data_IF_268048746311
#
_entry.id   IF_268048746311
#
_cell.length_a   1.000
_cell.length_b   1.000
_cell.length_c   1.000
_cell.angle_alpha   90.00
_cell.angle_beta   90.00
_cell.angle_gamma   90.00
#
_symmetry.space_group_name_H-M   'P 1'
#
loop_
_entity.id
_entity.type
_entity.pdbx_description
1 polymer ?
#
# COMPACT_ATOMS: atom_id res chain seq x y z
N UNK A 1 -6.32 -4.30 17.01
CA UNK A 1 -7.01 -2.90 17.53
C UNK A 1 -7.52 -3.27 19.07
N UNK A 2 -7.39 -2.27 20.12
CA UNK A 2 -7.89 -2.53 21.22
C UNK A 2 -9.40 -0.88 21.63
N UNK A 3 -10.47 -1.59 22.24
CA UNK A 3 -11.11 -0.23 22.34
C UNK A 3 -11.22 0.10 23.79
N UNK A 4 -10.15 1.19 24.54
CA UNK A 4 -10.19 1.62 25.80
C UNK A 4 -11.34 2.30 26.22
N UNK A 5 -11.98 2.62 25.30
CA UNK A 5 -13.29 3.57 25.09
C UNK A 5 -14.10 2.98 26.08
N UNK A 6 -15.43 4.37 26.91
CA UNK A 6 -16.17 3.02 27.78
C UNK A 6 -17.61 3.04 26.67
N UNK A 7 -17.46 3.31 25.53
CA UNK A 7 -18.64 2.91 24.07
C UNK A 7 -18.31 2.14 23.59
N UNK A 8 -18.93 0.98 23.04
CA UNK A 8 -18.83 0.16 22.14
C UNK A 8 -18.79 1.01 20.59
N UNK A 9 -18.00 0.87 20.17
CA UNK A 9 -17.25 0.81 18.57
C UNK A 9 -17.46 -0.23 17.63
N UNK A 10 -17.88 0.20 16.41
CA UNK A 10 -18.54 -0.73 15.24
C UNK A 10 -17.41 -0.17 13.77
N UNK A 11 -16.55 0.96 13.74
CA UNK A 11 -15.90 1.10 13.03
C UNK A 11 -14.60 1.47 13.21
N UNK A 12 -13.55 1.22 12.49
CA UNK A 12 -11.80 1.92 12.50
C UNK A 12 -11.60 2.95 11.61
N UNK A 13 -11.08 3.64 11.98
CA UNK A 13 -10.74 4.99 11.10
C UNK A 13 -9.18 4.58 10.57
N UNK A 14 -8.98 4.27 8.72
CA UNK A 14 -8.09 4.13 8.54
C UNK A 14 -7.59 5.12 7.41
N UNK A 15 -5.99 5.69 6.96
CA UNK A 15 -5.54 6.59 6.84
C UNK A 15 -5.10 6.90 6.13
N UNK A 16 -4.66 7.44 5.05
CA UNK A 16 -3.77 7.17 3.64
C UNK A 16 -3.47 8.56 3.44
N UNK A 17 -1.72 9.00 3.03
CA UNK A 17 -1.72 9.91 3.18
C UNK A 17 -2.15 10.50 1.92
N UNK A 18 -2.23 11.85 1.27
CA UNK A 18 -3.08 12.39 0.05
C UNK A 18 -2.14 12.38 -1.37
N UNK A 19 -0.74 12.10 -1.13
CA UNK A 19 -0.06 11.81 -2.00
C UNK A 19 -0.02 10.22 -2.55
N UNK A 20 -0.28 9.45 -1.59
CA UNK A 20 -0.71 7.45 -2.11
C UNK A 20 -2.17 7.53 -2.27
N UNK A 21 -2.52 8.21 -1.77
CA UNK A 21 -4.49 7.83 -1.97
C UNK A 21 -4.55 8.05 -3.36
N UNK A 22 -4.18 9.41 -4.23
CA UNK A 22 -4.35 9.36 -5.41
C UNK A 22 -3.82 7.88 -6.26
N UNK A 23 -3.38 7.12 -6.04
CA UNK A 23 -2.23 6.22 -6.40
C UNK A 23 -2.77 5.09 -6.20
N UNK A 24 -3.99 4.78 -4.94
CA UNK A 24 -5.01 3.75 -4.60
C UNK A 24 -5.84 2.81 -5.86
N UNK A 25 -5.25 1.93 -6.25
CA UNK A 25 -5.97 1.46 -7.00
C UNK A 25 -6.73 -0.11 -6.39
N UNK A 26 -6.46 -0.42 -5.08
CA UNK A 26 -7.14 -1.46 -4.17
C UNK A 26 -6.67 -1.49 -2.77
N UNK A 27 -8.35 -1.38 -2.30
CA UNK A 27 -8.18 -1.18 -0.42
C UNK A 27 -9.10 -2.49 0.01
N UNK A 28 -8.57 -3.24 0.58
CA UNK A 28 -9.60 -4.37 1.55
C UNK A 28 -8.79 -4.50 2.54
N UNK A 29 -9.82 -4.69 3.93
CA UNK A 29 -9.62 -5.32 5.08
C UNK A 29 -10.20 -6.53 5.68
N UNK A 30 -9.35 -7.36 5.96
CA UNK A 30 -10.47 -8.57 6.18
C UNK A 30 -9.61 -9.13 7.32
N UNK A 31 -10.65 -9.73 8.44
CA UNK A 31 -10.02 -10.41 9.45
C UNK A 31 -10.08 -12.15 9.45
N UNK A 32 -9.37 -12.49 10.56
CA UNK A 32 -9.79 -13.69 10.09
C UNK A 32 -10.74 -14.44 11.68
N UNK A 33 -11.34 -15.40 11.26
CA UNK A 33 -12.32 -15.87 12.22
C UNK A 33 -11.51 -17.02 12.73
N UNK A 34 -11.73 -17.35 13.93
CA UNK A 34 -10.53 -18.77 15.09
C UNK A 34 -9.69 -18.10 16.24
N UNK A 35 -9.61 -19.02 17.20
CA UNK A 35 -8.51 -18.53 18.31
C UNK A 35 -7.38 -19.96 17.93
N UNK A 36 -6.21 -18.92 18.13
CA UNK A 36 -5.11 -19.81 17.77
C UNK A 36 -3.74 -19.90 16.66
N UNK A 37 -3.62 -20.93 16.41
CA UNK A 37 -2.67 -21.23 15.35
C UNK A 37 -3.65 -21.61 13.67
N UNK A 38 -4.71 -21.53 13.89
CA UNK A 38 -5.76 -22.40 12.98
C UNK A 38 -6.40 -21.16 12.35
N UNK A 39 -5.87 -20.05 11.23
CA UNK A 39 -6.98 -18.90 10.32
C UNK A 39 -7.68 -19.95 10.31
N UNK A 40 -9.07 -19.50 10.66
CA UNK A 40 -10.51 -20.12 9.99
C UNK A 40 -10.67 -19.46 9.13
N UNK A 41 -11.93 -18.99 8.69
CA UNK A 41 -12.36 -18.50 7.48
C UNK A 41 -12.05 -16.83 7.41
N UNK A 42 -11.74 -16.42 6.47
CA UNK A 42 -11.72 -15.11 6.20
C UNK A 42 -12.95 -14.03 6.13
N UNK A 43 -13.25 -13.41 7.01
CA UNK A 43 -13.94 -12.55 6.57
C UNK A 43 -13.95 -10.95 5.97
N UNK A 44 -14.38 -10.57 5.21
CA UNK A 44 -13.72 -9.28 4.47
C UNK A 44 -14.46 -8.27 4.86
N UNK A 45 -13.74 -7.15 5.39
CA UNK A 45 -14.51 -5.96 6.03
C UNK A 45 -14.60 -4.90 4.79
N UNK A 46 -16.21 -4.31 5.04
CA UNK A 46 -15.98 -3.04 3.86
C UNK A 46 -15.13 -1.96 4.64
N UNK A 47 -14.86 -1.65 3.71
CA UNK A 47 -13.90 -0.14 3.98
C UNK A 47 -14.14 0.59 3.11
N UNK A 48 -15.23 2.13 3.48
CA UNK A 48 -15.43 3.06 2.58
C UNK A 48 -15.10 4.64 2.75
N UNK A 49 -14.83 5.25 1.67
CA UNK A 49 -14.21 6.61 2.12
C UNK A 49 -15.33 7.37 2.83
N UNK A 50 -14.80 8.23 3.76
CA UNK A 50 -15.74 8.79 4.85
C UNK A 50 -14.76 10.51 4.77
N UNK A 51 -16.02 11.38 5.01
CA UNK A 51 -15.32 13.08 5.49
C UNK A 51 -15.75 12.59 6.78
N UNK A 52 -14.64 13.33 7.93
CA UNK A 52 -14.84 13.81 9.00
C UNK A 52 -14.46 15.20 9.53
N UNK A 53 -14.75 16.26 10.17
CA UNK A 53 -14.77 17.15 10.62
C UNK A 53 -13.48 17.26 11.67
N UNK A 54 -12.25 18.15 11.75
CA UNK A 54 -11.40 18.12 12.15
C UNK A 54 -10.09 17.09 12.45
N UNK A 55 -10.10 16.70 10.64
CA UNK A 55 -8.91 15.73 10.18
C UNK A 55 -8.31 16.87 9.60
N UNK A 56 -6.66 16.17 9.46
CA UNK A 56 -5.32 16.81 8.79
C UNK A 56 -6.11 17.03 7.70
N UNK A 57 -5.27 17.85 7.08
CA UNK A 57 -5.84 18.44 5.40
C UNK A 57 -5.09 17.29 4.28
N UNK A 58 -4.01 16.73 4.63
CA UNK A 58 -2.86 15.64 3.49
C UNK A 58 -3.45 14.32 3.89
N UNK A 59 -4.59 13.93 4.44
CA UNK A 59 -5.28 12.62 4.28
C UNK A 59 -6.90 12.25 3.64
N UNK A 60 -6.41 10.92 3.41
CA UNK A 60 -8.19 11.01 3.05
C UNK A 60 -8.35 9.52 4.07
N UNK A 61 -9.20 9.16 3.85
CA UNK A 61 -10.11 8.88 5.58
C UNK A 61 -11.04 7.60 4.69
N UNK A 62 -10.96 6.76 4.96
CA UNK A 62 -11.57 5.19 5.28
C UNK A 62 -12.69 4.70 6.66
N UNK A 63 -13.57 4.22 6.81
CA UNK A 63 -14.18 3.67 7.24
C UNK A 63 -14.23 2.05 7.20
N UNK A 64 -13.94 1.64 8.33
CA UNK A 64 -13.39 -0.19 8.06
C UNK A 64 -14.82 -0.66 9.11
N UNK A 65 -15.83 -1.08 8.87
CA UNK A 65 -16.61 -1.39 9.28
C UNK A 65 -16.57 -2.77 10.05
N UNK A 66 -16.14 -3.04 11.72
CA UNK A 66 -15.73 -4.17 12.52
C UNK A 66 -17.10 -5.47 12.08
N UNK A 67 -16.32 -6.46 12.12
CA UNK A 67 -17.68 -7.38 12.46
C UNK A 67 -18.53 -7.61 13.55
N UNK A 68 -18.14 -7.57 14.81
CA UNK A 68 -18.85 -7.01 15.92
C UNK A 68 -18.45 -5.82 16.66
N UNK A 69 -19.18 -5.38 17.01
CA UNK A 69 -19.07 -4.32 17.71
C UNK A 69 -17.90 -4.50 19.28
N UNK A 70 -16.64 -3.34 19.12
CA UNK A 70 -16.09 -3.79 20.50
C UNK A 70 -16.13 -2.78 20.98
N UNK A 71 -16.52 -3.54 22.24
CA UNK A 71 -16.65 -3.34 23.86
C UNK A 71 -15.57 -2.75 24.21
N UNK A 72 -15.64 -2.18 25.70
CA UNK A 72 -14.05 -1.53 26.07
C UNK A 72 -13.31 -2.83 26.92
N UNK A 73 -12.01 -3.16 26.69
CA UNK A 73 -11.06 -3.98 26.67
C UNK A 73 -10.88 -5.01 25.66
N UNK A 74 -12.24 -5.24 24.64
CA UNK A 74 -12.27 -6.03 23.75
C UNK A 74 -10.99 -5.38 22.46
N UNK A 75 -10.68 -6.63 21.81
CA UNK A 75 -9.77 -6.74 20.99
C UNK A 75 -9.76 -6.94 19.69
N UNK A 76 -9.33 -6.79 18.39
CA UNK A 76 -9.78 -7.36 16.80
C UNK A 76 -8.69 -6.86 16.39
N UNK A 77 -7.95 -8.21 15.75
CA UNK A 77 -6.79 -8.24 14.90
C UNK A 77 -7.43 -8.58 13.29
N UNK A 78 -7.50 -7.45 12.10
CA UNK A 78 -7.44 -7.77 10.79
C UNK A 78 -6.07 -7.11 10.22
N UNK A 79 -5.94 -7.43 9.27
CA UNK A 79 -5.33 -7.42 8.00
C UNK A 79 -5.69 -5.87 6.90
N UNK A 80 -4.81 -5.11 6.70
CA UNK A 80 -5.17 -4.47 5.31
C UNK A 80 -4.45 -4.46 4.60
N UNK A 81 -4.62 -4.61 3.14
CA UNK A 81 -4.00 -4.30 2.19
C UNK A 81 -4.84 -3.18 1.39
N UNK A 82 -3.50 -2.54 0.96
CA UNK A 82 -3.38 -1.59 0.09
C UNK A 82 -2.82 -1.63 -1.45
N UNK A 83 -3.41 -1.69 -2.63
CA UNK A 83 -2.58 -1.51 -3.68
C UNK A 83 -2.19 -0.62 -4.08
N UNK A 84 -1.03 0.14 -4.46
CA UNK A 84 -0.91 1.34 -5.27
C UNK A 84 0.30 1.55 -6.34
N UNK A 85 -0.73 2.02 -7.19
CA UNK A 85 -0.02 2.37 -9.03
C UNK A 85 1.05 3.53 -8.85
N UNK A 86 1.92 3.14 -9.88
CA UNK A 86 2.84 4.25 -9.97
C UNK A 86 3.57 4.63 -8.90
N UNK A 87 3.84 4.31 -7.68
CA UNK A 87 4.49 4.61 -6.44
C UNK A 87 5.99 4.83 -6.59
N UNK A 88 6.56 3.68 -7.82
CA UNK A 88 7.76 3.55 -8.02
C UNK A 88 8.45 4.99 -9.21
N UNK A 89 9.35 5.23 -8.56
CA UNK A 89 9.48 6.56 -10.15
C UNK A 89 10.97 6.26 -10.35
N UNK A 90 11.13 5.84 -11.86
CA UNK A 90 12.61 6.16 -12.28
C UNK A 90 13.44 6.94 -11.29
N UNK A 91 14.75 6.70 -11.25
CA UNK A 91 15.80 7.40 -10.93
C UNK A 91 17.37 7.03 -10.91
N UNK A 92 18.02 7.60 -12.27
CA UNK A 92 17.69 8.00 -13.39
C UNK A 92 16.71 8.20 -14.10
N UNK A 93 15.73 9.07 -14.45
CA UNK A 93 14.47 8.96 -15.70
C UNK A 93 15.12 8.19 -16.46
N UNK A 94 16.46 8.20 -17.15
CA UNK A 94 17.05 8.29 -18.17
C UNK A 94 18.17 7.30 -18.39
N UNK A 95 17.78 6.02 -19.00
CA UNK A 95 18.93 5.31 -18.79
C UNK A 95 19.54 4.93 -20.30
N UNK A 96 20.60 4.09 -20.57
CA UNK A 96 21.50 3.77 -21.39
C UNK A 96 20.68 2.15 -21.50
N UNK A 97 20.98 1.61 -22.75
CA UNK A 97 20.48 -0.30 -22.63
C UNK A 97 21.16 -0.88 -22.03
N UNK A 98 22.22 -0.67 -21.28
CA UNK A 98 23.50 -1.33 -20.83
C UNK A 98 23.14 -1.25 -19.03
N UNK A 99 23.11 0.28 -18.77
CA UNK A 99 22.55 0.41 -17.26
C UNK A 99 21.57 -0.44 -16.69
N UNK A 100 21.62 -0.46 -15.50
CA UNK A 100 20.69 -0.86 -14.51
C UNK A 100 19.81 -0.04 -14.15
N UNK A 101 18.45 -0.21 -14.23
CA UNK A 101 17.62 0.61 -13.81
C UNK A 101 17.39 0.19 -12.51
N UNK A 102 17.43 1.59 -12.16
CA UNK A 102 17.04 2.20 -10.07
C UNK A 102 15.67 2.66 -10.32
N UNK A 103 15.14 2.40 -9.09
CA UNK A 103 13.62 3.14 -8.64
C UNK A 103 13.96 3.46 -7.45
N UNK A 104 13.06 4.71 -7.04
CA UNK A 104 12.47 5.52 -5.72
C UNK A 104 11.68 5.32 -5.39
N UNK A 105 10.96 4.65 -3.98
CA UNK A 105 10.03 4.62 -3.46
C UNK A 105 9.88 5.62 -1.94
N UNK A 106 8.85 6.55 -1.96
CA UNK A 106 8.89 7.17 -0.84
C UNK A 106 8.02 7.32 -0.18
N UNK A 107 7.47 7.53 1.37
CA UNK A 107 6.57 7.28 1.77
C UNK A 107 7.08 7.81 3.58
N UNK A 108 6.01 7.22 4.42
CA UNK A 108 6.67 7.21 5.87
C UNK A 108 7.04 5.52 6.70
N UNK A 109 8.28 6.06 7.47
CA UNK A 109 8.94 5.09 8.52
C UNK A 109 7.29 4.81 9.48
N UNK A 110 6.63 5.49 9.65
CA UNK A 110 5.28 5.64 10.44
C UNK A 110 3.93 5.37 9.96
N UNK A 111 3.09 4.19 10.58
CA UNK A 111 1.65 4.30 10.06
C UNK A 111 0.91 5.94 10.59
N UNK A 112 0.48 7.02 9.83
CA UNK A 112 -0.05 7.88 9.86
C UNK A 112 -1.05 6.63 10.31
N UNK A 113 -2.24 7.56 11.75
CA UNK A 113 -2.87 6.92 12.18
C UNK A 113 -3.91 7.79 13.05
N UNK A 114 -4.93 7.89 13.32
CA UNK A 114 -5.81 8.75 14.15
C UNK A 114 -5.84 8.36 15.53
N UNK A 115 -4.95 7.22 15.73
CA UNK A 115 -5.01 6.65 16.71
C UNK A 115 -3.37 6.16 17.45
N UNK A 116 -3.27 6.66 18.67
CA UNK A 116 -2.41 6.09 19.38
C UNK A 116 -1.79 5.08 18.80
N UNK A 117 -0.62 4.46 18.48
CA UNK A 117 0.31 3.37 18.00
C UNK A 117 1.56 2.65 19.35
N UNK A 118 0.95 2.03 19.89
CA UNK A 118 1.94 1.24 21.45
C UNK A 118 2.90 0.71 20.72
N UNK A 119 3.30 0.20 19.58
CA UNK A 119 3.99 -0.77 19.21
C UNK A 119 4.40 -0.76 17.57
N UNK A 120 5.19 -0.07 16.49
CA UNK A 120 4.60 -0.23 15.24
C UNK A 120 6.30 -1.12 14.81
N UNK A 121 6.04 -1.97 13.79
CA UNK A 121 7.31 -1.92 12.64
C UNK A 121 7.52 -1.94 11.44
N UNK A 122 8.50 -1.74 10.75
CA UNK A 122 7.73 -1.43 8.92
C UNK A 122 8.62 -2.73 8.20
N UNK A 123 8.76 -3.50 7.60
CA UNK A 123 9.36 -4.38 6.46
C UNK A 123 9.28 -3.75 5.27
N UNK A 124 10.16 -3.19 4.62
CA UNK A 124 10.10 -2.41 3.23
C UNK A 124 11.06 -4.03 2.86
N UNK A 125 9.89 -4.53 1.50
CA UNK A 125 10.60 -5.80 1.05
C UNK A 125 10.81 -5.10 -0.48
N UNK A 126 12.16 -5.22 -1.11
CA UNK A 126 12.64 -4.55 -2.36
C UNK A 126 12.78 -6.11 -2.99
N UNK A 127 13.59 -5.82 -4.64
CA UNK A 127 13.34 -7.12 -5.64
C UNK A 127 14.44 -8.03 -5.21
N UNK A 128 15.50 -7.42 -4.65
CA UNK A 128 16.80 -7.36 -5.17
C UNK A 128 17.80 -6.84 -3.98
N UNK A 129 19.22 -7.22 -2.83
CA UNK A 129 19.36 -6.63 -1.67
C UNK A 129 20.30 -6.11 -2.01
N UNK A 130 20.30 -4.89 -4.17
CA UNK A 130 21.16 -3.90 -4.27
C UNK A 130 19.63 -2.53 -3.93
N UNK A 131 20.28 -2.25 -2.80
CA UNK A 131 20.18 -0.79 -2.19
C UNK A 131 20.69 0.33 -2.24
N UNK A 132 20.42 1.16 -3.41
CA UNK A 132 21.49 2.10 -3.49
C UNK A 132 21.65 3.25 -2.35
N UNK A 133 20.30 3.57 -1.97
CA UNK A 133 20.29 4.39 -0.45
C UNK A 133 18.92 4.15 0.23
N UNK A 134 18.90 4.09 1.46
CA UNK A 134 17.76 4.22 2.12
C UNK A 134 17.93 5.44 3.34
N UNK A 135 16.84 6.19 3.71
CA UNK A 135 16.40 6.56 4.80
C UNK A 135 16.99 6.01 5.95
N UNK A 136 18.33 6.56 7.24
CA UNK A 136 18.55 6.19 8.35
C UNK A 136 17.81 6.68 9.68
N UNK A 137 17.18 5.94 9.93
CA UNK A 137 16.03 6.07 11.45
C UNK A 137 16.66 5.18 12.33
N UNK A 138 16.16 5.57 13.81
CA UNK A 138 16.63 4.62 15.21
C UNK A 138 16.54 3.31 14.64
N UNK A 139 17.02 2.15 14.59
CA UNK A 139 16.91 0.51 15.06
C UNK A 139 16.58 0.35 13.20
N UNK A 140 16.74 1.33 12.41
CA UNK A 140 16.81 0.89 10.66
C UNK A 140 17.81 -0.11 10.39
N UNK A 141 17.51 -1.56 10.02
CA UNK A 141 18.26 -2.49 9.81
C UNK A 141 18.15 -3.00 8.15
N UNK A 142 19.29 -3.51 7.14
CA UNK A 142 18.68 -4.11 6.49
C UNK A 142 19.19 -5.51 6.53
N UNK A 143 18.35 -6.30 6.27
CA UNK A 143 18.89 -7.80 6.18
C UNK A 143 18.33 -8.38 4.47
N UNK A 144 19.06 -8.98 3.59
CA UNK A 144 18.88 -9.31 2.70
C UNK A 144 18.40 -8.14 1.85
N UNK A 145 17.12 -8.72 1.48
CA UNK A 145 16.30 -7.80 0.17
C UNK A 145 15.31 -7.00 1.04
N UNK A 146 15.30 -6.64 2.63
CA UNK A 146 14.35 -6.37 3.30
C UNK A 146 15.24 -5.18 4.32
N UNK A 147 14.58 -4.22 4.02
CA UNK A 147 14.90 -2.73 4.86
C UNK A 147 13.68 -3.02 6.05
N UNK A 148 14.10 -2.86 7.38
CA UNK A 148 13.65 -3.08 8.65
C UNK A 148 13.45 -1.56 9.40
N UNK A 149 12.05 -0.49 9.50
CA UNK A 149 12.13 0.21 10.30
C UNK A 149 11.83 -0.28 11.67
N UNK A 150 11.98 0.50 13.17
CA UNK A 150 11.88 0.25 14.02
C UNK A 150 12.30 -1.49 14.79
N UNK A 151 11.33 -1.82 16.09
CA UNK A 151 10.43 -1.35 16.75
C UNK A 151 10.22 0.16 17.17
N UNK A 152 9.24 0.76 16.80
CA UNK A 152 8.89 2.42 17.53
C UNK A 152 7.79 1.98 18.89
N UNK A 153 7.75 2.85 19.59
CA UNK A 153 6.89 2.60 20.60
C UNK A 153 6.04 3.62 20.92
N UNK A 154 5.20 3.50 21.07
CA UNK A 154 4.13 5.19 21.84
C UNK A 154 4.02 5.71 21.03
N UNK A 155 3.73 5.56 19.80
CA UNK A 155 3.92 6.08 18.87
C UNK A 155 2.31 7.44 18.67
N UNK A 156 2.49 8.84 18.99
CA UNK A 156 0.99 9.91 19.20
C UNK A 156 0.29 9.53 17.66
N UNK A 157 -1.24 9.99 17.82
CA UNK A 157 -1.74 10.28 16.73
C UNK A 157 -1.05 10.81 15.60
N UNK A 158 -1.14 11.02 13.94
CA UNK A 158 -1.04 11.48 13.02
C UNK A 158 0.58 11.83 13.49
N UNK A 159 1.45 10.76 13.51
CA UNK A 159 2.67 10.77 13.73
C UNK A 159 3.48 10.47 12.33
N UNK A 160 4.30 10.80 11.80
CA UNK A 160 4.88 10.88 10.31
C UNK A 160 6.44 10.91 10.26
N UNK A 161 7.11 10.48 9.82
CA UNK A 161 8.59 10.08 9.28
C UNK A 161 8.86 9.60 8.04
N UNK A 162 9.53 10.50 7.12
CA UNK A 162 9.23 9.93 6.14
C UNK A 162 10.88 9.70 5.67
N UNK A 163 10.69 8.63 4.42
CA UNK A 163 11.86 7.78 4.52
C UNK A 163 11.50 7.47 2.97
N UNK A 164 12.89 7.18 2.72
CA UNK A 164 12.83 6.98 0.77
C UNK A 164 13.85 5.58 0.70
N UNK A 165 14.05 5.25 -0.25
CA UNK A 165 14.56 3.95 -0.59
C UNK A 165 14.76 3.74 -2.33
N UNK A 166 16.35 3.91 -2.76
CA UNK A 166 16.50 3.76 -3.92
C UNK A 166 17.28 2.50 -3.93
N UNK A 167 16.41 1.80 -5.18
CA UNK A 167 17.03 0.41 -5.13
C UNK A 167 17.12 -0.30 -6.77
N UNK A 168 17.74 -1.61 -7.14
CA UNK A 168 17.44 -1.77 -8.19
C UNK A 168 16.46 -2.59 -8.73
N UNK A 169 15.36 -2.35 -9.97
CA UNK A 169 14.29 -2.83 -10.60
C UNK A 169 14.31 -3.13 -11.90
N UNK A 170 14.98 -4.44 -11.99
CA UNK A 170 14.83 -4.52 -13.36
C UNK A 170 13.44 -4.93 -13.88
N UNK A 171 12.32 -5.27 -13.13
CA UNK A 171 11.59 -5.71 -13.34
C UNK A 171 11.03 -5.15 -14.68
N UNK A 172 9.84 -5.51 -16.08
CA UNK A 172 9.44 -5.05 -16.58
C UNK A 172 8.01 -4.09 -16.23
N UNK A 173 8.13 -2.66 -16.42
CA UNK A 173 6.76 -1.36 -15.49
C UNK A 173 5.99 -1.32 -17.17
N UNK A 174 5.22 -2.45 -16.86
CA UNK A 174 4.57 -2.66 -18.17
C UNK A 174 3.32 -1.89 -17.66
N UNK A 175 2.38 -0.36 -18.52
CA UNK A 175 2.08 0.44 -18.13
C UNK A 175 0.83 0.33 -19.42
N UNK A 176 -0.61 0.12 -19.40
CA UNK A 176 -2.17 -0.03 -19.87
C UNK A 176 -2.52 1.70 -19.57
N UNK A 177 -2.34 2.41 -21.03
CA UNK A 177 -2.79 3.49 -20.60
C UNK A 177 -4.14 4.24 -21.16
N UNK A 178 -4.56 3.06 -22.41
CA UNK A 178 -5.86 2.81 -22.77
C UNK A 178 -6.39 1.53 -22.80
N UNK A 179 -7.37 1.15 -22.83
CA UNK A 179 -8.17 -0.36 -22.46
C UNK A 179 -9.50 -0.21 -23.21
N UNK A 180 -9.82 -1.29 -24.41
CA UNK A 180 -11.80 -1.07 -25.17
C UNK A 180 -11.46 -2.42 -25.13
N UNK A 181 -12.30 -2.82 -24.22
CA UNK A 181 -13.20 -3.68 -24.00
C UNK A 181 -14.38 -4.25 -24.80
N UNK A 182 -14.34 -4.97 -25.93
CA UNK A 182 -15.54 -5.01 -26.94
C UNK A 182 -16.04 -6.49 -26.32
N UNK A 183 -17.27 -6.47 -26.22
CA UNK A 183 -18.48 -7.57 -25.95
C UNK A 183 -19.55 -7.90 -26.52
N UNK A 184 -19.44 -8.95 -27.46
CA UNK A 184 -20.27 -8.94 -28.63
C UNK A 184 -21.21 -10.45 -28.08
N UNK A 185 -22.37 -10.27 -27.98
CA UNK A 185 -23.19 -11.40 -27.63
C UNK A 185 -24.21 -11.62 -28.69
N UNK A 186 -24.36 -12.63 -29.52
CA UNK A 186 -25.30 -13.36 -29.89
C UNK A 186 -26.19 -13.90 -29.42
N UNK A 187 -27.56 -13.56 -29.53
CA UNK A 187 -28.34 -14.91 -29.36
C UNK A 187 -28.63 -16.71 -30.03
N UNK A 188 -27.94 -16.51 -31.37
CA UNK A 188 -27.20 -17.74 -31.81
C UNK A 188 -26.53 -18.34 -31.18
N UNK A 189 -25.94 -18.26 -30.02
CA UNK A 189 -24.90 -19.00 -29.22
C UNK A 189 -23.74 -18.80 -29.00
N UNK A 190 -23.32 -17.23 -29.19
CA UNK A 190 -22.13 -17.03 -29.28
C UNK A 190 -21.56 -16.10 -28.23
N UNK A 191 -20.73 -15.41 -27.51
CA UNK A 191 -20.04 -14.24 -26.96
C UNK A 191 -18.30 -14.46 -27.57
N UNK A 192 -18.13 -13.34 -28.04
CA UNK A 192 -17.18 -12.84 -28.50
C UNK A 192 -16.80 -11.70 -27.68
N UNK A 193 -15.44 -11.88 -27.32
CA UNK A 193 -14.45 -10.81 -26.30
C UNK A 193 -13.04 -10.14 -27.14
N UNK A 194 -13.32 -8.79 -27.63
CA UNK A 194 -12.38 -8.00 -27.97
C UNK A 194 -12.05 -7.20 -27.36
N UNK A 195 -10.47 -7.07 -27.34
CA UNK A 195 -9.45 -5.70 -26.54
C UNK A 195 -8.79 -5.39 -27.00
N UNK A 196 -8.26 -3.99 -27.21
CA UNK A 196 -7.38 -2.85 -27.62
C UNK A 196 -6.95 -2.58 -26.19
N UNK A 197 -5.12 -2.70 -26.67
CA UNK A 197 -4.48 -2.22 -25.66
C UNK A 197 -3.45 -1.01 -26.19
N UNK A 198 -3.26 0.11 -25.24
CA UNK A 198 -2.30 0.66 -25.37
C UNK A 198 -1.71 0.83 -24.40
N UNK A 199 -0.65 -0.02 -24.32
CA UNK A 199 0.76 -0.33 -23.58
C UNK A 199 1.97 0.86 -24.05
N UNK A 200 2.42 1.21 -22.93
CA UNK A 200 3.75 1.72 -22.57
C UNK A 200 4.17 1.02 -21.41
N UNK A 201 5.73 1.18 -21.37
CA UNK A 201 6.79 1.33 -20.41
C UNK A 201 6.98 2.37 -19.79
N UNK A 202 6.65 1.91 -18.73
CA UNK A 202 6.33 3.24 -17.56
C UNK A 202 7.86 3.24 -17.09
N UNK A 203 8.50 2.58 -17.08
CA UNK A 203 10.42 2.21 -16.02
C UNK A 203 10.97 3.72 -16.77
N UNK A 204 12.29 3.52 -16.48
CA UNK A 204 13.36 4.53 -17.30
C UNK A 204 13.17 4.59 -18.50
N UNK A 205 13.19 5.79 -19.47
CA UNK A 205 13.14 6.41 -20.64
C UNK A 205 15.34 6.09 -21.47
N UNK A 206 14.67 5.32 -22.33
CA UNK A 206 16.52 5.04 -23.33
C UNK A 206 17.11 6.08 -23.32
N UNK A 207 18.16 6.51 -23.21
CA UNK A 207 19.29 7.40 -23.34
C UNK A 207 19.82 6.77 -24.66
N UNK A 208 19.29 7.85 -26.00
CA UNK A 208 20.25 7.44 -27.10
C UNK A 208 19.02 7.00 -27.76
N UNK A 209 20.15 6.10 -29.30
CA UNK A 209 19.06 5.13 -29.95
C UNK A 209 19.13 4.20 -29.92
N UNK A 210 18.05 3.50 -30.40
CA UNK A 210 17.98 1.39 -30.46
C UNK A 210 19.09 1.32 -31.42
N UNK A 211 20.05 -0.06 -30.94
CA UNK A 211 20.64 -0.67 -31.96
C UNK A 211 20.44 -1.89 -32.02
#
# INVERSE_FOLDING_TARGET
VENIGPAGVSEFLLTVPNFQAQNLAYLTASSYEGHGKSKGSVVNLSANLVQRDGMPPDITLYSVSLPKELGKGESLTFDILSVFTHSLKPFPEEITQADIQLVVYQDGAYYLSPYEVKVQSLSVQVPSPRVEFYTKLPNAKVVESEIKYGPYDNLPPFSFSPIIVHFENNRPFAVVKKLVREIEISHWGNVQVTEHYCLVHGGARNKGGFS
#
